data_IF_746909046578
#
_entry.id   IF_746909046578
#
_cell.length_a   1.000
_cell.length_b   1.000
_cell.length_c   1.000
_cell.angle_alpha   90.00
_cell.angle_beta   90.00
_cell.angle_gamma   90.00
#
_symmetry.space_group_name_H-M   'P 1'
#
loop_
_entity.id
_entity.type
_entity.pdbx_description
1 polymer ?
#
# COMPACT_ATOMS: atom_id res chain seq x y z
N UNK A 1 -18.03 10.07 3.37
CA UNK A 1 -16.89 9.93 4.10
C UNK A 1 -16.58 8.85 5.24
N UNK A 2 -16.10 7.43 4.67
CA UNK A 2 -16.23 6.52 5.09
C UNK A 2 -14.80 6.54 6.25
N UNK A 3 -14.86 6.58 7.49
CA UNK A 3 -13.47 6.53 8.44
C UNK A 3 -12.42 5.49 7.59
N UNK A 4 -11.73 5.56 7.55
CA UNK A 4 -10.60 4.40 7.34
C UNK A 4 -10.41 3.24 8.27
N UNK A 5 -11.50 2.73 8.13
CA UNK A 5 -11.97 1.27 8.75
C UNK A 5 -10.97 0.57 7.95
N UNK A 6 -9.40 -0.08 8.89
CA UNK A 6 -9.00 -1.04 7.95
C UNK A 6 -9.82 -2.55 7.62
N UNK A 7 -9.59 -3.43 6.64
CA UNK A 7 -8.03 -2.59 5.78
C UNK A 7 -8.07 -1.87 4.21
N UNK A 8 -9.32 -1.05 3.82
CA UNK A 8 -10.02 -1.02 2.10
C UNK A 8 -8.52 0.79 2.62
N UNK A 9 -7.48 0.41 2.21
CA UNK A 9 -6.57 2.04 2.16
C UNK A 9 -6.35 2.18 0.64
N UNK A 10 -6.57 1.39 -0.52
CA UNK A 10 -6.44 1.60 -2.00
C UNK A 10 -6.41 3.05 -2.41
N UNK A 11 -7.76 3.75 -2.03
CA UNK A 11 -8.22 4.78 -2.39
C UNK A 11 -7.51 5.93 -1.46
N UNK A 12 -6.57 5.44 -0.38
CA UNK A 12 -6.54 6.17 0.07
C UNK A 12 -4.91 6.56 -0.17
N UNK A 13 -4.09 5.57 -0.59
CA UNK A 13 -3.17 5.36 -1.00
C UNK A 13 -2.80 6.11 -2.51
N UNK A 14 -3.76 6.20 -3.34
CA UNK A 14 -4.06 6.49 -4.52
C UNK A 14 -3.97 8.48 -4.27
N UNK A 15 -4.81 8.85 -3.17
CA UNK A 15 -5.07 10.36 -3.05
C UNK A 15 -3.60 10.44 -2.28
N UNK A 16 -2.86 9.69 -1.79
CA UNK A 16 -1.11 10.05 -1.24
C UNK A 16 -0.26 10.32 -2.58
N UNK A 17 -0.56 8.86 -3.56
CA UNK A 17 0.23 9.24 -4.63
C UNK A 17 -0.03 10.68 -5.57
N UNK A 18 -0.83 11.32 -5.86
CA UNK A 18 -1.33 12.20 -6.49
C UNK A 18 -1.51 13.36 -6.15
N UNK A 19 -1.40 13.91 -4.64
CA UNK A 19 -2.34 14.59 -3.63
C UNK A 19 -0.90 15.91 -4.57
N UNK A 20 -1.66 17.25 -4.70
CA UNK A 20 -0.47 18.14 -5.24
C UNK A 20 -0.01 18.94 -4.33
N UNK A 21 -0.11 18.50 -2.95
CA UNK A 21 0.42 19.07 -1.69
C UNK A 21 1.65 18.07 -1.54
N UNK A 22 2.01 17.33 -1.53
CA UNK A 22 2.97 16.73 -1.56
C UNK A 22 4.27 16.27 -2.41
N UNK A 23 5.31 16.76 -2.43
CA UNK A 23 6.19 15.93 -3.40
C UNK A 23 6.84 15.08 -3.30
N UNK A 24 7.86 14.64 -3.71
CA UNK A 24 8.16 13.38 -4.08
C UNK A 24 8.99 12.87 -2.48
N UNK A 25 9.91 13.71 -2.40
CA UNK A 25 10.30 13.49 -0.79
C UNK A 25 9.26 13.06 0.45
N UNK A 26 8.01 13.62 0.38
CA UNK A 26 6.80 13.27 1.12
C UNK A 26 6.19 11.92 1.02
N UNK A 27 6.48 11.76 -0.21
CA UNK A 27 5.89 10.48 -1.19
C UNK A 27 6.90 9.57 -0.53
N UNK A 28 7.98 9.59 -0.63
CA UNK A 28 9.01 8.46 -0.48
C UNK A 28 9.01 8.69 0.97
N UNK A 29 8.63 9.41 1.94
CA UNK A 29 8.82 9.32 3.24
C UNK A 29 7.54 8.61 3.80
N UNK A 30 5.99 8.95 3.59
CA UNK A 30 4.81 8.05 3.76
C UNK A 30 4.76 6.59 3.70
N UNK A 31 5.59 6.01 1.94
CA UNK A 31 5.69 4.95 1.78
C UNK A 31 6.62 3.99 2.59
N UNK A 32 7.89 5.14 3.36
CA UNK A 32 8.83 4.03 4.19
C UNK A 32 7.80 3.95 5.62
N UNK A 33 6.88 4.84 5.70
CA UNK A 33 6.30 4.49 7.41
C UNK A 33 5.58 3.87 6.78
N UNK A 34 4.82 3.40 5.76
CA UNK A 34 4.17 2.88 5.96
C UNK A 34 4.89 0.96 5.36
N UNK A 35 6.01 1.02 4.84
CA UNK A 35 6.61 -0.20 5.02
C UNK A 35 6.92 -0.63 6.42
N UNK A 36 7.08 0.40 7.22
CA UNK A 36 7.90 0.51 8.54
C UNK A 36 6.70 -0.24 9.40
N UNK A 37 5.38 -0.20 9.29
CA UNK A 37 4.80 -0.46 10.12
C UNK A 37 3.98 -1.58 9.54
N UNK A 38 3.97 -2.32 8.36
CA UNK A 38 3.99 -3.66 7.82
C UNK A 38 5.11 -4.52 8.27
N UNK A 39 6.41 -3.93 8.40
CA UNK A 39 7.30 -4.79 9.14
C UNK A 39 7.06 -5.37 10.42
N UNK A 40 6.86 -4.28 11.30
CA UNK A 40 6.53 -4.18 12.67
C UNK A 40 4.83 -4.97 12.70
N UNK A 41 3.89 -5.09 12.07
CA UNK A 41 3.00 -5.73 12.37
C UNK A 41 2.74 -5.98 10.54
N UNK A 42 2.73 -7.34 10.45
CA UNK A 42 2.13 -8.15 9.13
C UNK A 42 0.87 -8.36 8.90
N UNK A 43 -0.13 -8.05 10.26
CA UNK A 43 -1.24 -8.91 10.33
C UNK A 43 -1.82 -7.43 9.69
N UNK A 44 -1.40 -6.50 9.92
CA UNK A 44 -2.43 -5.20 9.54
C UNK A 44 -1.91 -5.06 8.05
N UNK A 45 -3.12 -5.88 7.31
CA UNK A 45 -2.76 -5.48 5.64
C UNK A 45 -3.28 -4.06 4.95
N UNK A 46 -3.95 -3.46 6.23
CA UNK A 46 -4.21 -1.80 5.34
C UNK A 46 -2.66 -1.30 4.65
N UNK A 47 -1.69 -1.84 5.86
CA UNK A 47 -0.04 -0.66 5.15
C UNK A 47 0.10 -1.83 3.34
N UNK A 48 -0.31 -2.69 3.49
CA UNK A 48 0.25 -3.18 1.71
C UNK A 48 -0.77 -2.82 1.00
N UNK A 49 -2.35 -2.06 1.35
CA UNK A 49 -3.71 -1.88 0.54
C UNK A 49 -3.04 -0.50 -0.03
N UNK A 50 -2.39 0.22 1.37
CA UNK A 50 -2.42 1.70 1.09
C UNK A 50 -0.97 1.65 0.00
N UNK A 51 0.14 1.01 0.09
CA UNK A 51 1.17 0.92 -1.04
C UNK A 51 0.86 0.23 -2.27
N UNK A 52 -0.28 -0.22 -2.11
CA UNK A 52 -1.02 -1.10 -3.72
C UNK A 52 -1.80 0.17 -4.37
N UNK A 53 -2.39 0.96 -3.53
CA UNK A 53 -2.93 2.01 -4.17
C UNK A 53 -1.77 3.33 -4.59
N UNK A 54 -0.80 3.34 -3.94
CA UNK A 54 0.28 3.96 -4.37
C UNK A 54 1.02 3.73 -5.61
N UNK A 55 1.21 2.47 -5.56
CA UNK A 55 2.18 1.87 -7.06
C UNK A 55 0.65 1.87 -8.06
N UNK A 56 -0.50 1.79 -7.60
CA UNK A 56 -1.47 1.81 -9.25
C UNK A 56 -1.28 3.11 -9.64
N UNK A 57 -1.27 4.24 -8.55
CA UNK A 57 -1.07 5.78 -9.28
C UNK A 57 0.03 6.45 -9.38
N UNK A 58 1.02 6.05 -8.79
CA UNK A 58 2.24 6.39 -9.32
C UNK A 58 2.90 6.23 -10.97
N UNK A 59 3.24 7.01 -11.32
CA UNK A 59 3.68 7.24 -12.88
C UNK A 59 4.67 6.44 -13.07
N UNK A 60 4.35 5.21 -13.74
CA UNK A 60 5.53 4.08 -13.68
C UNK A 60 5.79 3.09 -13.18
N UNK A 61 4.86 3.30 -11.94
CA UNK A 61 4.07 2.08 -10.91
C UNK A 61 5.72 1.59 -9.71
N UNK A 62 5.14 0.45 -9.56
CA UNK A 62 6.37 0.17 -8.62
C UNK A 62 7.83 0.53 -8.90
N UNK A 63 8.23 0.51 -9.82
CA UNK A 63 9.80 1.16 -10.45
C UNK A 63 10.23 2.28 -9.78
N UNK A 64 9.21 3.45 -10.43
CA UNK A 64 9.14 4.37 -9.82
C UNK A 64 9.05 4.80 -8.12
N UNK A 65 8.05 4.11 -7.51
CA UNK A 65 7.90 3.81 -6.35
C UNK A 65 8.76 3.45 -5.25
N UNK A 66 9.98 2.57 -5.93
CA UNK A 66 11.14 1.84 -5.49
C UNK A 66 12.19 2.87 -5.56
N UNK A 67 12.18 3.58 -6.63
CA UNK A 67 13.53 4.91 -6.79
C UNK A 67 13.13 5.89 -5.34
N UNK A 68 12.03 5.85 -4.83
CA UNK A 68 11.76 6.90 -3.92
C UNK A 68 12.06 6.10 -2.10
N UNK A 69 12.42 4.99 -2.07
CA UNK A 69 12.72 4.28 -1.24
C UNK A 69 13.60 3.48 -0.92
N UNK A 70 14.43 3.76 0.63
CA UNK A 70 15.99 2.66 0.49
C UNK A 70 15.45 1.27 0.67
N UNK A 71 16.91 0.61 -0.26
CA UNK A 71 16.99 -0.04 -0.72
C UNK A 71 16.62 -1.44 0.29
N UNK A 72 16.25 -2.17 1.19
CA UNK A 72 16.19 -2.18 2.29
C UNK A 72 14.29 -2.58 1.99
N UNK A 73 14.10 -1.97 1.43
CA UNK A 73 12.37 -1.62 1.47
C UNK A 73 12.00 -2.18 0.12
N UNK A 74 12.81 -1.71 -1.06
CA UNK A 74 12.64 -2.61 -2.38
C UNK A 74 12.61 -3.92 -2.93
N UNK A 75 13.72 -4.67 -1.61
CA UNK A 75 13.29 -6.03 -2.12
C UNK A 75 12.07 -6.69 -1.49
N UNK A 76 11.67 -6.24 -0.65
CA UNK A 76 9.97 -6.06 -0.07
C UNK A 76 9.10 -6.12 -0.76
N UNK A 77 9.37 -4.79 -1.22
CA UNK A 77 8.52 -4.52 -2.25
C UNK A 77 8.05 -5.09 -2.97
N UNK A 78 9.32 -5.82 -3.72
CA UNK A 78 9.53 -6.68 -5.16
C UNK A 78 9.41 -7.93 -5.22
N UNK A 79 9.57 -8.47 -3.64
CA UNK A 79 9.27 -10.40 -4.10
C UNK A 79 8.77 -9.87 -2.33
N UNK A 80 8.13 -11.36 -1.80
CA UNK A 80 7.66 -11.63 -0.73
C UNK A 80 6.37 -11.74 -0.54
N UNK A 81 5.88 -11.33 1.15
CA UNK A 81 4.46 -11.55 1.71
C UNK A 81 3.98 -9.73 0.80
N UNK A 82 4.49 -8.91 1.11
CA UNK A 82 4.01 -7.55 0.98
C UNK A 82 3.90 -7.93 -0.55
N UNK A 83 5.21 -7.84 -1.02
CA UNK A 83 4.14 -7.80 -2.68
C UNK A 83 3.40 -8.66 -3.36
N UNK A 84 3.09 -9.77 -2.45
CA UNK A 84 1.95 -10.74 -2.85
C UNK A 84 0.57 -10.46 -2.44
N UNK A 85 0.35 -9.55 -1.09
CA UNK A 85 -0.56 -8.73 -0.88
C UNK A 85 -0.56 -7.18 -1.90
N UNK A 86 0.72 -6.45 -2.18
CA UNK A 86 -0.06 -5.37 -3.27
C UNK A 86 0.11 -5.81 -4.55
N UNK A 87 0.26 -7.08 -5.39
CA UNK A 87 -0.31 -7.17 -6.43
C UNK A 87 -2.03 -8.09 -6.61
N UNK A 88 -2.22 -8.08 -5.31
CA UNK A 88 -3.94 -8.20 -5.06
C UNK A 88 -4.73 -7.07 -5.77
N UNK A 89 -5.36 -7.37 -7.08
CA UNK A 89 -6.54 -6.09 -7.19
C UNK A 89 -7.12 -5.87 -5.91
N UNK A 90 -7.47 -4.20 -5.95
CA UNK A 90 -8.81 -4.31 -5.02
C UNK A 90 -9.87 -4.56 -4.85
N UNK A 91 -10.67 -4.82 -6.03
CA UNK A 91 -12.09 -5.89 -5.96
C UNK A 91 -12.05 -7.07 -5.72
N UNK A 92 -10.62 -8.24 -5.78
CA UNK A 92 -10.81 -9.56 -5.26
C UNK A 92 -9.86 -9.40 -4.05
N UNK A 93 -9.27 -8.17 -3.41
CA UNK A 93 -8.83 -7.97 -1.90
C UNK A 93 -10.04 -7.93 -1.20
N UNK A 94 -10.83 -6.80 -1.41
CA UNK A 94 -12.27 -6.58 -0.95
C UNK A 94 -13.16 -7.59 -1.21
N UNK A 95 -13.53 -8.71 -2.23
CA UNK A 95 -14.76 -9.51 -2.43
C UNK A 95 -13.94 -11.18 -1.06
N UNK A 96 -12.75 -10.87 -0.88
CA UNK A 96 -12.19 -12.12 0.04
C UNK A 96 -12.68 -11.44 1.13
N UNK A 97 -11.76 -10.31 1.53
CA UNK A 97 -12.16 -9.59 3.00
C UNK A 97 -13.69 -9.65 3.78
N UNK A 98 -14.90 -9.87 2.44
CA UNK A 98 -16.15 -9.83 3.01
C UNK A 98 -16.40 -11.02 3.16
N UNK A 99 -15.92 -12.31 2.45
CA UNK A 99 -16.58 -13.69 2.51
C UNK A 99 -15.54 -13.87 4.46
N UNK A 100 -14.39 -13.38 4.94
CA UNK A 100 -13.79 -13.82 5.97
C UNK A 100 -14.79 -12.83 6.95
N UNK A 101 -15.03 -11.96 7.38
CA UNK A 101 -15.99 -10.83 7.96
C UNK A 101 -17.15 -11.31 8.01
N UNK A 102 -17.59 -12.17 6.85
CA UNK A 102 -19.12 -12.46 7.05
C UNK A 102 -18.95 -14.00 7.73
N UNK A 103 -17.84 -14.42 7.77
CA UNK A 103 -17.01 -16.37 8.40
C UNK A 103 -17.21 -15.89 10.03
N UNK A 104 -17.09 -14.63 10.62
CA UNK A 104 -17.46 -14.37 11.81
C UNK A 104 -18.32 -14.47 13.01
#
# INVERSE_FOLDING_TARGET
>A
LLLPIGPFFDDWGKIIATSPLLDAFDIAEIAGALFEGWVYLETAVGYARALAGMEAATKGGLNELCLLVPAKIVKQLSSGKLRALTTISQTRFEAQWNQFGLSL
#
